data_IF_831010174240
#
_entry.id   IF_831010174240
#
_cell.length_a   1.000
_cell.length_b   1.000
_cell.length_c   1.000
_cell.angle_alpha   90.00
_cell.angle_beta   90.00
_cell.angle_gamma   90.00
#
_symmetry.space_group_name_H-M   'P 1'
#
loop_
_entity.id
_entity.type
_entity.pdbx_description
1 polymer ?
#
# COMPACT_ATOMS: atom_id res chain seq x y z
N UNK A 1 123.22 -55.85 -12.11
CA UNK A 1 122.60 -55.66 -10.74
C UNK A 1 122.54 -54.34 -10.02
N UNK A 2 123.52 -53.42 -9.97
CA UNK A 2 123.14 -52.01 -9.75
C UNK A 2 122.15 -51.46 -10.75
N UNK A 3 122.43 -51.45 -11.79
CA UNK A 3 121.24 -50.82 -12.97
C UNK A 3 119.53 -51.08 -12.56
N UNK A 4 119.78 -52.31 -12.46
CA UNK A 4 118.07 -53.22 -12.01
C UNK A 4 117.75 -53.14 -10.51
N UNK A 5 118.64 -52.80 -10.05
CA UNK A 5 118.00 -52.37 -8.43
C UNK A 5 117.45 -50.87 -8.54
N UNK A 6 118.10 -50.17 -8.88
CA UNK A 6 117.58 -48.35 -9.16
C UNK A 6 116.35 -48.13 -10.47
N UNK A 7 116.68 -49.10 -11.44
CA UNK A 7 115.10 -49.48 -11.95
C UNK A 7 113.63 -49.92 -10.79
N UNK A 8 113.78 -50.67 -10.27
CA UNK A 8 112.76 -51.46 -9.60
C UNK A 8 112.93 -50.37 -8.28
N UNK A 9 113.68 -49.65 -8.09
CA UNK A 9 113.09 -48.47 -7.16
C UNK A 9 112.53 -47.21 -7.81
N UNK A 10 113.03 -47.23 -8.63
CA UNK A 10 112.05 -45.79 -9.36
C UNK A 10 110.77 -46.38 -9.29
N UNK A 11 110.66 -47.23 -10.24
CA UNK A 11 108.87 -48.35 -10.51
C UNK A 11 108.43 -48.33 -9.22
N UNK A 12 109.07 -48.27 -8.52
CA UNK A 12 108.11 -48.88 -7.07
C UNK A 12 108.00 -47.46 -6.68
N UNK A 13 108.66 -46.30 -6.51
CA UNK A 13 108.23 -45.08 -6.43
C UNK A 13 107.16 -44.40 -6.65
N UNK A 14 107.26 -45.17 -8.29
CA UNK A 14 105.76 -44.50 -9.53
C UNK A 14 104.72 -45.13 -9.20
N UNK A 15 104.63 -46.26 -8.75
CA UNK A 15 103.85 -47.15 -8.78
C UNK A 15 102.85 -46.36 -6.72
N UNK A 16 104.00 -46.44 -6.08
CA UNK A 16 103.47 -45.90 -4.44
C UNK A 16 103.10 -43.95 -4.99
N UNK A 17 103.47 -43.49 -5.78
CA UNK A 17 102.81 -41.85 -5.99
C UNK A 17 101.88 -42.41 -6.55
N UNK A 18 101.74 -43.39 -7.82
CA UNK A 18 100.09 -43.84 -8.26
C UNK A 18 98.92 -43.78 -7.35
N UNK A 19 99.24 -45.41 -6.47
CA UNK A 19 98.66 -45.49 -5.09
C UNK A 19 98.19 -44.59 -4.39
N UNK A 20 99.06 -43.33 -3.93
CA UNK A 20 98.54 -42.39 -3.21
C UNK A 20 97.65 -41.44 -4.03
N UNK A 21 98.21 -41.14 -5.33
CA UNK A 21 96.99 -40.65 -6.07
C UNK A 21 95.19 -41.10 -6.38
N UNK A 22 95.35 -42.30 -6.36
CA UNK A 22 94.22 -42.74 -6.12
C UNK A 22 93.33 -42.85 -4.97
N UNK A 23 94.16 -42.74 -4.09
CA UNK A 23 93.56 -42.91 -2.47
C UNK A 23 93.17 -41.96 -2.11
N UNK A 24 93.69 -40.74 -2.78
CA UNK A 24 93.03 -38.95 -2.66
C UNK A 24 92.01 -38.99 -3.42
N UNK A 25 91.76 -39.52 -4.71
CA UNK A 25 90.66 -39.57 -5.82
C UNK A 25 89.14 -40.53 -4.73
N UNK A 26 89.67 -41.45 -4.28
CA UNK A 26 88.85 -42.45 -3.87
C UNK A 26 88.46 -41.69 -2.59
N UNK A 27 88.81 -40.73 -1.79
CA UNK A 27 88.60 -40.24 -0.20
C UNK A 27 87.69 -38.56 -1.03
N UNK A 28 88.10 -38.38 -2.47
CA UNK A 28 87.27 -37.45 -2.76
C UNK A 28 85.68 -37.98 -3.23
N UNK A 29 85.72 -38.93 -3.77
CA UNK A 29 84.27 -39.32 -4.20
C UNK A 29 83.76 -40.29 -3.36
N UNK A 30 83.97 -40.50 -1.98
CA UNK A 30 83.32 -40.74 -1.20
C UNK A 30 83.22 -39.55 -0.18
N UNK A 31 83.26 -38.23 -0.34
CA UNK A 31 83.40 -37.26 -0.09
C UNK A 31 81.85 -36.67 -0.49
N UNK A 32 81.64 -36.90 -2.01
CA UNK A 32 81.07 -36.22 -3.37
C UNK A 32 79.71 -37.68 -2.71
N UNK A 33 79.80 -38.83 -2.31
CA UNK A 33 79.11 -39.88 -2.50
C UNK A 33 77.99 -39.45 -0.91
N UNK A 34 78.84 -38.71 -0.08
CA UNK A 34 78.31 -38.65 1.67
C UNK A 34 77.49 -37.82 1.11
N UNK A 35 77.91 -36.29 0.35
CA UNK A 35 77.31 -35.33 -0.15
C UNK A 35 75.77 -35.13 -0.55
N UNK A 36 76.45 -36.29 -1.84
CA UNK A 36 74.93 -36.63 -2.39
C UNK A 36 73.55 -37.29 -1.53
N UNK A 37 74.40 -37.82 -1.19
CA UNK A 37 73.01 -38.82 -0.11
C UNK A 37 72.38 -38.33 0.97
N UNK A 38 73.02 -36.98 1.24
CA UNK A 38 72.64 -36.28 2.30
C UNK A 38 71.43 -35.36 1.71
N UNK A 39 71.97 -34.65 0.44
CA UNK A 39 71.00 -34.24 -0.54
C UNK A 39 69.98 -34.82 -0.94
N UNK A 40 69.94 -35.98 -0.99
CA UNK A 40 68.74 -36.44 -1.19
C UNK A 40 67.90 -37.60 0.24
N UNK A 41 68.25 -37.35 0.95
CA UNK A 41 66.98 -37.66 2.37
C UNK A 41 66.59 -36.29 2.40
N UNK A 42 67.37 -35.56 2.09
CA UNK A 42 66.55 -33.88 2.57
C UNK A 42 65.55 -33.87 1.55
N UNK A 43 65.81 -34.15 0.34
CA UNK A 43 64.69 -34.15 -0.59
C UNK A 43 63.77 -35.23 -0.24
N UNK A 44 64.27 -36.17 0.01
CA UNK A 44 63.17 -37.17 0.58
C UNK A 44 62.06 -36.48 1.31
N UNK A 45 62.72 -36.01 2.14
CA UNK A 45 61.75 -35.35 3.61
C UNK A 45 61.40 -34.27 2.83
N UNK A 46 61.54 -33.57 2.31
CA UNK A 46 60.88 -32.33 1.60
C UNK A 46 59.60 -32.82 1.03
N UNK A 47 59.75 -34.01 0.10
CA UNK A 47 58.61 -34.71 -0.77
C UNK A 47 57.30 -34.83 -0.04
N UNK A 48 57.94 -35.80 1.07
CA UNK A 48 57.25 -36.52 2.14
C UNK A 48 56.32 -35.55 3.20
N UNK A 49 57.18 -34.33 3.65
CA UNK A 49 56.31 -32.73 3.66
C UNK A 49 54.88 -32.41 3.11
N UNK A 50 55.49 -32.36 1.63
CA UNK A 50 54.75 -31.72 0.79
C UNK A 50 53.68 -32.35 0.07
N UNK A 51 53.88 -33.71 0.13
CA UNK A 51 52.97 -35.38 0.20
C UNK A 51 51.98 -34.73 0.93
N UNK A 52 52.05 -34.93 2.51
CA UNK A 52 51.00 -34.73 3.66
C UNK A 52 50.20 -33.35 3.32
N UNK A 53 50.92 -32.06 3.13
CA UNK A 53 50.45 -30.59 2.76
C UNK A 53 49.36 -31.15 1.77
N UNK A 54 49.34 -31.67 0.90
CA UNK A 54 48.20 -32.39 -0.02
C UNK A 54 47.58 -33.14 0.19
N UNK A 55 47.47 -34.27 1.12
CA UNK A 55 46.65 -34.67 1.57
C UNK A 55 45.33 -33.90 2.27
N UNK A 56 46.10 -33.16 3.29
CA UNK A 56 45.18 -32.23 3.96
C UNK A 56 44.73 -31.08 3.12
N UNK A 57 44.90 -30.44 2.20
CA UNK A 57 44.11 -29.78 1.61
C UNK A 57 43.43 -30.29 0.37
N UNK A 58 43.30 -31.83 0.11
CA UNK A 58 42.68 -32.45 -0.49
C UNK A 58 41.08 -32.81 0.57
N UNK A 59 41.88 -32.91 1.97
CA UNK A 59 40.10 -33.03 3.01
C UNK A 59 39.67 -32.06 2.85
N UNK A 60 40.53 -30.85 2.69
CA UNK A 60 40.21 -29.93 3.56
C UNK A 60 39.18 -29.16 2.21
N UNK A 61 39.20 -29.52 0.45
CA UNK A 61 38.54 -29.56 -0.88
C UNK A 61 37.41 -30.36 -0.54
N UNK A 62 37.33 -31.37 -0.06
CA UNK A 62 36.12 -32.25 0.30
C UNK A 62 35.10 -31.92 1.39
N UNK A 63 35.93 -31.85 2.23
CA UNK A 63 34.65 -30.80 3.17
C UNK A 63 34.17 -29.67 2.67
N UNK A 64 34.73 -29.09 2.66
CA UNK A 64 33.88 -27.47 1.55
C UNK A 64 32.93 -27.89 0.49
N UNK A 65 33.15 -29.24 -0.24
CA UNK A 65 32.73 -29.21 -1.61
C UNK A 65 31.32 -30.01 -0.75
N UNK A 66 31.12 -30.83 0.15
CA UNK A 66 30.16 -31.23 1.12
C UNK A 66 29.07 -30.39 1.70
N UNK A 67 29.92 -29.34 1.98
CA UNK A 67 29.07 -28.36 3.02
C UNK A 67 28.37 -27.10 1.45
N UNK A 68 29.43 -26.97 0.61
CA UNK A 68 28.57 -26.41 -0.71
C UNK A 68 27.60 -27.10 -1.25
N UNK A 69 27.16 -28.52 -1.26
CA UNK A 69 26.26 -29.08 -1.46
C UNK A 69 24.71 -28.65 -0.33
N UNK A 70 25.48 -29.26 0.71
CA UNK A 70 24.46 -28.76 1.86
C UNK A 70 23.97 -27.54 1.73
N UNK A 71 24.68 -26.56 1.74
CA UNK A 71 23.98 -25.23 1.33
C UNK A 71 22.72 -25.21 0.12
N UNK A 72 23.41 -25.75 -1.10
CA UNK A 72 22.52 -25.56 -2.41
C UNK A 72 21.29 -26.64 -2.03
N UNK A 73 21.24 -27.53 -1.63
CA UNK A 73 20.12 -28.16 -1.23
C UNK A 73 19.25 -27.51 -0.88
N UNK A 74 19.54 -26.51 0.32
CA UNK A 74 18.97 -25.70 1.76
C UNK A 74 18.12 -24.47 1.46
N UNK A 75 19.18 -23.55 0.09
CA UNK A 75 18.72 -22.82 -0.63
C UNK A 75 17.48 -23.39 -1.52
N UNK A 76 17.43 -24.56 -2.27
CA UNK A 76 17.01 -25.52 -3.01
C UNK A 76 15.22 -25.47 -2.43
N UNK A 77 15.57 -25.97 -1.60
CA UNK A 77 13.83 -26.12 -0.19
C UNK A 77 13.63 -24.60 -0.19
N UNK A 78 14.34 -23.63 0.83
CA UNK A 78 13.59 -22.17 1.16
C UNK A 78 13.46 -21.84 -0.30
N UNK A 79 13.79 -21.71 -1.64
CA UNK A 79 13.40 -20.74 -2.67
C UNK A 79 12.16 -21.75 -2.90
N UNK A 80 12.04 -23.10 -2.85
CA UNK A 80 10.36 -23.92 -3.21
C UNK A 80 9.65 -23.62 -2.20
N UNK A 81 9.93 -23.49 -0.76
CA UNK A 81 8.72 -22.61 0.65
C UNK A 81 8.21 -21.64 0.61
N UNK A 82 8.99 -20.46 -0.30
CA UNK A 82 9.04 -19.21 -0.35
C UNK A 82 8.05 -19.13 -1.66
N UNK A 83 8.46 -19.87 -2.78
CA UNK A 83 7.62 -19.55 -3.72
C UNK A 83 5.97 -20.35 -3.42
N UNK A 84 6.03 -21.09 -2.79
CA UNK A 84 4.79 -22.15 -2.23
C UNK A 84 3.94 -20.96 -1.97
N UNK A 85 4.43 -20.19 -1.10
CA UNK A 85 3.85 -19.59 0.43
C UNK A 85 3.26 -18.09 -0.57
N UNK A 86 3.81 -17.63 -1.05
CA UNK A 86 3.41 -16.57 -2.08
C UNK A 86 2.25 -17.01 -3.23
N UNK A 87 2.60 -18.13 -3.56
CA UNK A 87 1.53 -18.70 -4.47
C UNK A 87 0.12 -19.14 -3.78
N UNK A 88 0.18 -19.27 -2.76
CA UNK A 88 -0.99 -19.42 -1.91
C UNK A 88 -1.53 -18.49 -1.09
N UNK A 89 -0.76 -17.32 -1.18
CA UNK A 89 -1.60 -15.90 -0.45
C UNK A 89 -2.01 -14.96 -1.54
N UNK A 90 -1.46 -15.33 -2.90
CA UNK A 90 -1.60 -14.88 -4.08
C UNK A 90 -3.35 -14.99 -4.48
N UNK A 91 -3.00 -16.72 -4.04
CA UNK A 91 -4.96 -17.48 -4.24
C UNK A 91 -5.72 -16.86 -3.57
N UNK A 92 -5.29 -16.83 -2.42
CA UNK A 92 -6.21 -16.31 -0.96
C UNK A 92 -6.76 -14.96 -1.73
N UNK A 93 -5.92 -13.43 -1.46
CA UNK A 93 -5.99 -12.66 -2.35
C UNK A 93 -7.21 -12.27 -3.22
N UNK A 94 -6.80 -13.34 -4.51
CA UNK A 94 -7.72 -13.39 -5.65
C UNK A 94 -8.96 -13.68 -5.04
N UNK A 95 -9.21 -14.42 -4.15
CA UNK A 95 -10.65 -15.12 -3.40
C UNK A 95 -11.26 -13.72 -2.63
N UNK A 96 -10.50 -13.19 -1.90
CA UNK A 96 -11.09 -11.89 -1.10
C UNK A 96 -11.63 -10.78 -1.83
N UNK A 97 -10.52 -10.52 -3.29
CA UNK A 97 -10.89 -9.53 -4.22
C UNK A 97 -12.04 -10.26 -5.09
N UNK A 98 -12.48 -11.23 -5.05
CA UNK A 98 -13.69 -11.74 -6.09
C UNK A 98 -15.17 -11.83 -5.09
N UNK A 99 -15.18 -12.17 -4.03
CA UNK A 99 -16.21 -12.44 -2.49
C UNK A 99 -16.47 -10.09 -2.83
N UNK A 100 -15.13 -9.32 -2.66
CA UNK A 100 -15.64 -8.04 -2.24
C UNK A 100 -16.00 -7.10 -3.81
N UNK A 101 -15.79 -7.82 -5.15
CA UNK A 101 -16.39 -7.37 -6.28
C UNK A 101 -18.10 -7.81 -6.44
N UNK A 102 -18.40 -9.11 -6.13
CA UNK A 102 -19.28 -9.53 -5.93
C UNK A 102 -20.31 -9.17 -4.66
N UNK A 103 -19.70 -8.29 -3.74
CA UNK A 103 -20.66 -8.16 -2.95
C UNK A 103 -21.16 -6.53 -3.02
N UNK A 104 -19.81 -5.73 -3.81
CA UNK A 104 -20.48 -4.24 -4.25
C UNK A 104 -20.88 -4.24 -5.69
N UNK A 105 -20.96 -5.49 -6.36
CA UNK A 105 -22.36 -5.59 -7.07
C UNK A 105 -23.39 -5.72 -6.37
N UNK A 106 -24.16 -6.48 -5.96
CA UNK A 106 -24.71 -6.73 -4.53
C UNK A 106 -25.57 -5.44 -4.18
N UNK A 107 -24.79 -4.53 -3.72
CA UNK A 107 -24.68 -3.60 -2.41
C UNK A 107 -25.50 -2.64 -4.28
N UNK A 108 -24.74 -2.31 -4.85
CA UNK A 108 -25.08 -1.27 -6.66
C UNK A 108 -26.74 -2.04 -6.34
N UNK A 109 -26.79 -2.85 -7.35
CA UNK A 109 -28.26 -3.24 -7.47
C UNK A 109 -29.07 -3.28 -6.16
N UNK A 110 -28.91 -2.59 -4.81
CA UNK A 110 -29.91 -2.51 -4.05
C UNK A 110 -30.09 -1.04 -3.65
N UNK A 111 -28.68 -0.29 -3.99
CA UNK A 111 -29.26 1.32 -3.93
C UNK A 111 -29.83 0.83 -5.50
N UNK A 112 -29.74 0.78 -6.37
CA UNK A 112 -30.59 0.90 -7.45
C UNK A 112 -32.26 0.55 -7.32
N UNK A 113 -32.53 -0.38 -6.58
CA UNK A 113 -33.56 -0.80 -6.07
C UNK A 113 -34.39 0.37 -5.18
N UNK A 114 -33.76 0.62 -3.99
CA UNK A 114 -34.29 1.63 -3.15
C UNK A 114 -34.40 2.96 -4.19
N UNK A 115 -33.26 3.38 -5.12
CA UNK A 115 -33.71 4.72 -5.69
C UNK A 115 -35.02 4.27 -6.48
N UNK A 116 -35.39 3.19 -7.11
CA UNK A 116 -36.44 2.80 -7.74
C UNK A 116 -38.21 3.02 -6.89
N UNK A 117 -37.78 2.56 -5.70
CA UNK A 117 -38.71 2.47 -4.58
C UNK A 117 -38.82 3.90 -4.05
N UNK A 118 -38.10 4.84 -4.24
CA UNK A 118 -38.02 5.93 -3.80
C UNK A 118 -38.62 7.52 -4.57
N UNK A 119 -38.37 6.58 -5.99
CA UNK A 119 -39.01 7.68 -7.10
C UNK A 119 -40.66 6.99 -6.87
N UNK A 120 -40.74 6.14 -6.71
CA UNK A 120 -42.93 5.52 -7.08
C UNK A 120 -42.85 6.22 -6.11
N UNK A 121 -42.59 6.38 -4.59
CA UNK A 121 -43.06 6.84 -3.24
C UNK A 121 -43.11 8.28 -3.93
N UNK A 122 -41.66 9.07 -4.44
CA UNK A 122 -42.29 10.42 -4.29
C UNK A 122 -43.29 11.02 -5.32
N UNK A 123 -43.66 9.96 -6.44
CA UNK A 123 -44.42 9.58 -7.58
C UNK A 123 -46.19 9.88 -6.86
N UNK A 124 -46.35 8.61 -5.90
CA UNK A 124 -47.36 8.51 -5.55
C UNK A 124 -48.10 9.26 -4.39
N UNK A 125 -46.99 10.16 -3.60
CA UNK A 125 -46.97 11.69 -3.06
C UNK A 125 -47.32 12.83 -3.33
N UNK A 126 -46.83 12.84 -4.52
CA UNK A 126 -47.50 13.99 -5.79
C UNK A 126 -49.08 13.75 -6.16
N UNK A 127 -49.14 12.54 -6.75
CA UNK A 127 -50.36 12.29 -6.94
C UNK A 127 -50.99 12.73 -6.31
N UNK A 128 -51.05 11.79 -4.57
CA UNK A 128 -52.05 12.05 -3.92
C UNK A 128 -52.32 13.50 -3.04
N UNK A 129 -51.33 14.26 -2.97
CA UNK A 129 -51.00 15.91 -2.67
C UNK A 129 -52.23 16.36 -4.33
N UNK A 130 -51.90 16.54 -5.35
CA UNK A 130 -52.98 16.71 -6.50
C UNK A 130 -54.79 16.71 -6.05
N UNK A 131 -54.60 14.94 -6.03
CA UNK A 131 -56.36 14.58 -5.59
C UNK A 131 -56.80 15.18 -4.36
N UNK A 132 -55.94 15.37 -3.09
CA UNK A 132 -56.69 16.25 -2.13
C UNK A 132 -57.09 17.60 -2.07
N UNK A 133 -56.02 17.99 -3.28
CA UNK A 133 -56.54 19.86 -3.53
C UNK A 133 -57.54 19.83 -4.29
N UNK A 134 -57.69 18.68 -5.43
CA UNK A 134 -58.70 18.98 -5.77
C UNK A 134 -60.26 18.44 -5.66
N UNK A 135 -60.41 17.63 -4.61
CA UNK A 135 -61.76 17.33 -3.41
C UNK A 135 -61.22 18.71 -2.72
N UNK A 136 -60.30 19.40 -2.35
CA UNK A 136 -61.01 20.53 -1.48
C UNK A 136 -61.17 21.54 -2.12
N UNK A 137 -61.13 21.74 -3.29
CA UNK A 137 -61.54 22.44 -4.17
C UNK A 137 -63.23 22.52 -4.90
N UNK A 138 -63.04 20.81 -5.42
CA UNK A 138 -64.62 20.87 -4.95
C UNK A 138 -65.67 20.71 -4.16
N UNK A 139 -65.11 20.53 -2.97
CA UNK A 139 -65.89 20.82 -1.36
C UNK A 139 -66.38 22.33 -1.25
N UNK A 140 -65.29 22.99 -1.37
CA UNK A 140 -65.10 25.04 -1.64
C UNK A 140 -66.29 25.37 -2.73
N UNK A 141 -66.66 24.87 -3.35
CA UNK A 141 -67.17 24.96 -4.83
C UNK A 141 -68.84 24.85 -4.10
N UNK A 142 -69.16 23.64 -3.43
CA UNK A 142 -70.07 22.83 -3.32
C UNK A 142 -70.99 23.86 -2.13
N UNK A 143 -69.65 24.10 -1.33
CA UNK A 143 -70.50 25.14 -0.02
C UNK A 143 -70.60 26.63 -0.61
N UNK A 144 -70.02 26.96 -1.63
CA UNK A 144 -70.49 28.34 -1.94
C UNK A 144 -71.83 27.90 -2.56
N UNK A 145 -72.25 27.22 -3.77
CA UNK A 145 -73.27 27.28 -4.43
C UNK A 145 -74.37 26.47 -3.30
N UNK A 146 -74.13 26.41 -1.77
CA UNK A 146 -74.98 25.87 -0.78
C UNK A 146 -75.39 27.76 -0.45
N UNK A 147 -74.34 28.20 -0.09
CA UNK A 147 -74.40 29.62 0.34
C UNK A 147 -75.53 30.33 -0.15
N UNK A 148 -75.20 30.52 -1.61
CA UNK A 148 -76.06 31.38 -2.64
C UNK A 148 -77.15 31.20 -2.28
N UNK A 149 -77.49 29.15 -2.36
CA UNK A 149 -78.82 29.02 -2.54
C UNK A 149 -79.74 29.12 -1.34
N UNK A 150 -78.61 29.19 0.13
CA UNK A 150 -79.49 29.63 1.73
C UNK A 150 -79.75 30.92 1.27
N UNK A 151 -78.85 32.10 0.81
CA UNK A 151 -78.91 33.69 0.49
C UNK A 151 -80.16 33.80 0.06
N UNK A 152 -80.39 33.21 -1.40
CA UNK A 152 -81.57 33.04 -2.02
C UNK A 152 -82.90 32.98 -1.71
N UNK A 153 -83.00 31.84 -0.62
CA UNK A 153 -84.07 31.61 0.07
C UNK A 153 -84.64 32.68 1.62
N UNK A 154 -83.00 32.93 2.05
CA UNK A 154 -83.37 34.38 3.08
C UNK A 154 -83.66 35.63 1.96
N UNK A 155 -83.51 35.85 1.24
CA UNK A 155 -84.08 37.20 0.08
C UNK A 155 -85.49 36.69 0.46
N UNK A 156 -85.67 35.72 -0.21
CA UNK A 156 -87.36 35.09 -0.87
C UNK A 156 -88.22 35.46 0.76
N UNK A 157 -87.57 34.58 1.94
CA UNK A 157 -88.36 35.05 3.13
C UNK A 157 -88.08 36.73 3.59
N UNK A 158 -87.69 37.64 3.28
CA UNK A 158 -86.87 38.77 3.49
C UNK A 158 -88.30 39.43 2.81
N UNK A 159 -88.68 38.89 1.73
CA UNK A 159 -89.55 39.80 0.82
C UNK A 159 -90.60 39.65 0.90
N UNK A 160 -91.12 38.17 1.32
CA UNK A 160 -92.64 37.85 1.99
C UNK A 160 -93.05 38.14 3.22
N UNK A 161 -91.73 38.65 4.15
CA UNK A 161 -92.17 38.73 5.49
C UNK A 161 -91.90 40.49 5.22
N UNK A 162 -91.68 41.48 4.57
CA UNK A 162 -91.87 42.42 4.16
C UNK A 162 -93.68 42.87 3.52
N UNK A 163 -93.81 41.79 2.46
CA UNK A 163 -95.11 41.91 1.99
C UNK A 163 -96.06 41.50 3.33
N UNK A 164 -95.61 40.72 4.51
CA UNK A 164 -96.59 40.35 5.59
C UNK A 164 -96.64 41.79 6.45
N UNK A 165 -95.52 42.29 6.25
CA UNK A 165 -95.83 43.57 6.92
C UNK A 165 -96.54 44.98 6.61
N UNK A 166 -96.42 44.89 5.25
CA UNK A 166 -97.50 45.42 4.51
C UNK A 166 -98.51 45.72 4.64
N UNK A 167 -98.91 44.02 4.84
CA UNK A 167 -100.59 43.70 5.02
C UNK A 167 -101.06 43.89 6.02
N UNK A 168 -100.57 43.34 7.44
CA UNK A 168 -100.17 44.22 8.65
C UNK A 168 -100.30 45.21 9.21
N UNK A 169 -99.77 46.25 8.44
CA UNK A 169 -100.28 47.78 8.29
C UNK A 169 -101.17 48.20 7.89
N UNK A 170 -101.42 47.58 6.69
CA UNK A 170 -103.09 47.94 6.42
C UNK A 170 -104.32 47.37 7.18
N UNK A 171 -103.61 45.98 7.28
CA UNK A 171 -104.61 45.82 8.45
C UNK A 171 -105.00 46.99 9.69
N UNK A 172 -103.85 46.98 10.24
CA UNK A 172 -103.73 48.51 11.37
C UNK A 172 -104.50 49.53 10.82
N UNK A 173 -104.31 49.95 10.23
CA UNK A 173 -104.63 51.23 9.37
C UNK A 173 -106.07 51.14 9.13
N UNK A 174 -107.02 49.60 8.83
CA UNK A 174 -108.37 49.58 9.32
C UNK A 174 -108.84 49.48 10.41
N UNK A 175 -108.13 48.37 11.20
CA UNK A 175 -108.46 48.49 12.73
C UNK A 175 -108.33 50.10 13.16
N UNK A 176 -107.41 51.06 12.62
CA UNK A 176 -107.42 52.38 12.93
C UNK A 176 -108.58 53.03 12.61
N UNK A 177 -109.21 52.80 11.48
CA UNK A 177 -110.40 53.50 11.15
C UNK A 177 -111.87 52.96 11.80
N UNK A 178 -111.34 51.34 11.63
CA UNK A 178 -112.84 51.14 13.21
C UNK A 178 -112.81 51.03 14.26
N UNK A 179 -111.68 51.36 14.83
CA UNK A 179 -111.49 52.14 16.04
C UNK A 179 -112.33 53.48 16.33
N UNK A 180 -112.28 54.34 15.63
CA UNK A 180 -112.42 55.78 15.86
C UNK A 180 -113.91 55.54 15.58
N UNK A 181 -114.81 54.19 15.31
CA UNK A 181 -116.59 54.14 15.32
C UNK A 181 -116.62 52.95 16.14
N UNK A 182 -115.56 52.34 17.01
CA UNK A 182 -116.32 51.36 17.88
C UNK A 182 -115.63 51.30 18.91
N UNK A 183 -115.04 52.84 19.26
CA UNK A 183 -114.76 53.33 21.23
C UNK A 183 -116.23 54.05 21.60
N UNK A 184 -117.61 53.36 21.87
CA UNK A 184 -118.53 53.37 22.27
C UNK A 184 -119.14 52.25 22.54
N UNK A 185 -118.93 51.25 23.27
CA UNK A 185 -119.21 50.41 24.33
C UNK A 185 -118.12 49.37 24.87
N UNK A 186 -117.66 49.35 26.04
CA UNK A 186 -117.28 48.56 26.82
C UNK A 186 -116.22 47.18 26.14
N UNK A 187 -114.95 47.08 26.92
CA UNK A 187 -114.55 46.86 28.45
C UNK A 187 -115.41 45.19 28.58
N UNK A 188 -113.73 43.77 28.31
CA UNK A 188 -114.02 43.08 28.91
C UNK A 188 -112.38 42.19 28.99
N UNK A 189 -111.43 41.72 29.41
CA UNK A 189 -110.12 40.93 29.74
C UNK A 189 -110.46 39.67 28.61
N UNK A 190 -109.26 38.47 28.41
CA UNK A 190 -107.75 38.73 29.05
C UNK A 190 -107.30 37.94 28.46
N UNK A 191 -105.90 37.32 28.86
CA UNK A 191 -105.22 36.67 28.04
C UNK A 191 -104.92 35.33 27.14
N UNK A 192 -103.52 34.90 26.35
CA UNK A 192 -102.68 33.88 26.31
C UNK A 192 -103.87 32.29 26.21
N UNK A 193 -103.30 31.72 24.89
CA UNK A 193 -102.64 31.07 24.87
C UNK A 193 -102.81 29.83 23.38
N UNK A 194 -101.86 30.27 22.49
CA UNK A 194 -101.75 29.18 21.72
C UNK A 194 -100.61 28.88 21.29
N UNK A 195 -100.04 27.52 22.33
CA UNK A 195 -99.54 26.88 22.59
C UNK A 195 -99.56 25.39 21.60
N UNK A 196 -100.31 25.32 20.38
CA UNK A 196 -100.38 23.95 20.10
C UNK A 196 -100.07 23.47 18.55
N UNK A 197 -99.64 24.50 17.93
CA UNK A 197 -98.75 24.58 16.50
C UNK A 197 -97.46 24.48 16.74
N UNK A 198 -96.91 25.23 17.45
CA UNK A 198 -95.58 25.64 17.93
C UNK A 198 -95.29 24.29 18.26
N UNK A 199 -95.58 23.37 19.16
CA UNK A 199 -95.55 22.10 19.66
C UNK A 199 -95.38 21.32 18.61
N UNK A 200 -96.46 21.23 17.23
CA UNK A 200 -96.05 20.24 16.47
C UNK A 200 -94.83 20.63 15.21
N UNK A 201 -94.65 22.12 15.12
CA UNK A 201 -92.89 22.87 14.77
C UNK A 201 -91.98 22.31 15.53
N UNK A 202 -92.42 22.57 16.61
CA UNK A 202 -91.05 22.10 17.76
C UNK A 202 -90.92 20.70 17.69
N UNK A 203 -91.76 19.66 17.95
CA UNK A 203 -91.47 18.47 17.79
C UNK A 203 -90.63 18.13 16.49
N UNK A 204 -91.20 18.62 15.19
CA UNK A 204 -90.45 17.91 14.02
C UNK A 204 -89.05 18.73 14.00
N UNK A 205 -88.65 19.61 14.46
CA UNK A 205 -87.43 20.74 14.59
C UNK A 205 -86.98 19.65 16.04
N UNK A 206 -87.22 18.76 16.30
CA UNK A 206 -86.69 18.34 17.46
C UNK A 206 -86.53 16.65 17.06
N UNK A 207 -87.51 15.97 15.83
CA UNK A 207 -87.36 14.83 15.41
C UNK A 207 -86.15 14.93 14.44
N UNK A 208 -86.02 16.24 13.83
CA UNK A 208 -85.14 16.50 12.60
C UNK A 208 -84.07 16.27 13.20
N UNK A 209 -83.16 17.42 14.81
CA UNK A 209 -82.48 17.51 15.30
C UNK A 209 -81.75 16.12 15.94
N UNK A 210 -82.39 15.36 16.53
CA UNK A 210 -82.20 13.72 16.84
C UNK A 210 -82.08 12.59 16.12
N UNK A 211 -82.31 13.24 14.58
CA UNK A 211 -81.80 12.45 13.11
C UNK A 211 -80.67 12.48 13.31
N UNK A 212 -79.71 14.40 13.20
CA UNK A 212 -78.82 14.95 13.50
C UNK A 212 -77.83 14.76 14.46
N UNK A 213 -78.76 14.31 15.33
CA UNK A 213 -77.52 14.06 16.76
C UNK A 213 -77.53 12.68 16.42
N UNK A 214 -78.05 12.08 16.09
CA UNK A 214 -78.26 10.68 15.89
C UNK A 214 -76.55 10.38 14.87
N UNK A 215 -76.40 10.57 13.52
CA UNK A 215 -75.86 10.98 12.44
C UNK A 215 -74.57 11.45 13.16
N UNK A 216 -74.50 12.25 14.21
CA UNK A 216 -73.37 13.07 14.37
C UNK A 216 -72.60 12.26 15.62
N UNK A 217 -73.46 11.34 16.61
CA UNK A 217 -73.10 10.76 17.48
C UNK A 217 -72.38 9.15 16.62
N UNK A 218 -72.89 8.63 14.90
CA UNK A 218 -72.09 7.87 14.13
C UNK A 218 -70.91 8.53 13.85
N UNK A 219 -70.61 9.58 13.56
CA UNK A 219 -69.53 10.06 12.76
C UNK A 219 -68.55 10.40 14.31
N UNK A 220 -69.17 10.69 15.44
CA UNK A 220 -68.01 10.80 16.13
C UNK A 220 -67.29 9.72 16.78
N UNK A 221 -68.18 8.28 17.12
CA UNK A 221 -68.23 6.77 17.09
C UNK A 221 -66.86 6.49 15.96
N UNK A 222 -66.98 6.82 14.99
CA UNK A 222 -65.87 6.30 13.73
C UNK A 222 -64.98 7.07 13.80
N UNK A 223 -64.81 8.64 14.44
CA UNK A 223 -63.89 9.22 14.65
C UNK A 223 -62.98 9.18 16.11
N UNK A 224 -63.46 8.08 16.81
CA UNK A 224 -63.13 7.65 18.05
C UNK A 224 -62.33 6.47 17.83
N UNK A 225 -63.20 5.74 16.58
CA UNK A 225 -62.18 4.15 16.54
C UNK A 225 -60.93 4.83 15.55
N UNK A 226 -60.89 5.99 14.61
CA UNK A 226 -59.76 6.10 13.90
C UNK A 226 -58.80 6.85 14.93
N UNK A 227 -59.32 7.52 15.85
CA UNK A 227 -58.46 8.50 17.11
C UNK A 227 -57.08 6.85 17.60
N UNK A 228 -58.18 5.51 18.34
CA UNK A 228 -57.77 4.99 18.80
C UNK A 228 -56.88 3.64 17.57
N UNK A 229 -57.14 3.68 16.68
CA UNK A 229 -56.05 2.87 15.35
C UNK A 229 -54.82 3.85 15.38
N UNK A 230 -54.83 5.26 15.26
CA UNK A 230 -53.95 5.93 15.13
C UNK A 230 -52.89 6.14 16.19
N UNK A 231 -53.89 5.87 17.66
CA UNK A 231 -53.12 5.92 18.88
C UNK A 231 -52.31 4.60 19.03
N UNK A 232 -52.60 3.19 18.70
CA UNK A 232 -51.65 2.04 18.46
C UNK A 232 -50.43 2.31 17.29
N UNK A 233 -50.89 2.73 16.55
CA UNK A 233 -49.78 3.03 15.30
C UNK A 233 -48.64 3.65 16.15
N UNK A 234 -49.23 4.95 16.88
CA UNK A 234 -48.20 5.99 17.23
C UNK A 234 -47.05 5.06 18.51
N UNK A 235 -47.88 4.16 19.32
CA UNK A 235 -47.11 3.27 20.20
C UNK A 235 -46.64 2.42 18.93
N UNK A 236 -46.45 1.49 18.67
CA UNK A 236 -45.97 1.04 17.78
C UNK A 236 -44.28 1.18 17.41
N UNK A 237 -44.48 3.03 16.67
CA UNK A 237 -43.73 3.70 16.28
C UNK A 237 -42.35 4.09 17.48
N UNK A 238 -43.38 4.31 18.58
CA UNK A 238 -42.50 4.86 19.42
C UNK A 238 -41.52 3.52 20.21
N UNK A 239 -42.36 2.46 20.39
CA UNK A 239 -41.14 1.25 20.26
C UNK A 239 -40.46 1.18 19.78
N UNK A 240 -40.59 1.13 18.51
CA UNK A 240 -39.21 1.25 17.03
C UNK A 240 -38.04 2.04 17.30
N UNK A 241 -38.46 3.56 17.27
CA UNK A 241 -37.87 4.54 17.90
C UNK A 241 -36.80 3.97 19.45
N UNK A 242 -37.40 3.66 20.23
CA UNK A 242 -36.77 2.98 21.56
C UNK A 242 -35.58 1.81 21.29
N UNK A 243 -36.47 0.93 20.22
CA UNK A 243 -35.09 0.09 19.59
C UNK A 243 -34.20 0.66 18.76
N UNK A 244 -34.03 1.40 18.06
CA UNK A 244 -33.21 2.03 17.21
C UNK A 244 -32.28 3.14 17.80
N UNK A 245 -32.88 3.76 18.84
CA UNK A 245 -31.94 4.92 20.01
C UNK A 245 -31.18 3.68 20.63
N UNK A 246 -31.38 2.65 20.94
CA UNK A 246 -30.37 1.36 21.65
C UNK A 246 -29.48 1.38 20.54
N UNK A 247 -29.71 0.31 19.14
CA UNK A 247 -28.81 0.32 18.53
C UNK A 247 -27.55 1.39 17.95
N UNK A 248 -28.46 2.76 18.05
CA UNK A 248 -27.25 3.86 17.73
C UNK A 248 -26.13 3.84 18.49
N UNK A 249 -26.76 3.61 20.30
CA UNK A 249 -26.29 3.93 20.90
C UNK A 249 -25.04 2.59 21.03
N UNK A 250 -25.45 1.46 20.50
CA UNK A 250 -24.22 0.37 20.61
C UNK A 250 -23.17 0.56 19.69
N UNK A 251 -23.48 0.90 18.37
CA UNK A 251 -22.63 1.44 17.25
C UNK A 251 -21.81 2.34 17.28
N UNK A 252 -22.50 3.17 18.61
CA UNK A 252 -21.46 4.41 18.74
C UNK A 252 -20.24 3.90 19.91
N UNK A 253 -20.35 3.19 20.46
CA UNK A 253 -19.68 2.55 21.39
C UNK A 253 -18.69 1.14 20.53
N UNK A 254 -18.92 0.75 19.55
CA UNK A 254 -18.16 0.09 19.04
C UNK A 254 -17.37 0.94 17.70
N UNK A 255 -17.68 1.89 17.41
CA UNK A 255 -17.49 2.66 16.41
C UNK A 255 -16.17 3.67 17.32
N UNK A 256 -16.17 4.22 18.97
CA UNK A 256 -15.28 4.05 20.14
C UNK A 256 -13.69 3.02 19.79
N UNK A 257 -14.18 1.87 20.09
CA UNK A 257 -13.69 0.67 20.32
C UNK A 257 -12.11 0.54 19.00
N UNK A 258 -13.07 1.04 18.34
CA UNK A 258 -12.40 0.45 16.46
C UNK A 258 -11.52 1.51 16.53
N UNK A 259 -12.17 3.39 16.77
CA UNK A 259 -11.12 4.22 16.68
C UNK A 259 -9.81 4.27 18.19
N UNK A 260 -10.04 3.52 18.95
CA UNK A 260 -9.07 3.59 19.92
C UNK A 260 -7.82 2.41 19.25
N UNK A 261 -8.35 1.31 18.90
CA UNK A 261 -7.59 0.18 18.08
C UNK A 261 -6.67 0.54 16.85
N UNK A 262 -7.58 1.93 15.93
CA UNK A 262 -7.16 2.62 15.11
C UNK A 262 -5.58 3.79 15.20
N UNK A 263 -6.06 4.38 16.45
CA UNK A 263 -4.54 4.97 16.97
C UNK A 263 -3.53 4.45 17.54
N UNK A 264 -4.11 3.22 17.81
CA UNK A 264 -2.94 2.37 18.63
C UNK A 264 -2.08 1.63 18.19
N UNK A 265 -3.27 0.78 16.75
CA UNK A 265 -2.23 0.70 15.07
C UNK A 265 -1.32 1.54 14.42
N UNK A 266 -1.57 2.83 14.67
CA UNK A 266 -0.77 4.04 13.94
C UNK A 266 0.53 4.52 15.20
N UNK A 267 0.43 3.94 16.64
CA UNK A 267 1.02 4.24 17.27
C UNK A 267 2.38 3.26 16.98
N UNK A 268 1.81 1.77 16.65
CA UNK A 268 2.91 0.89 16.22
C UNK A 268 3.35 0.93 14.75
N UNK A 269 2.47 1.60 13.87
CA UNK A 269 3.25 1.55 12.72
C UNK A 269 4.74 2.65 12.95
N UNK A 270 3.88 3.85 13.54
CA UNK A 270 5.12 4.99 13.26
C UNK A 270 6.57 4.31 14.35
N UNK A 271 6.23 3.53 15.29
CA UNK A 271 7.36 3.10 16.25
C UNK A 271 8.43 2.30 15.40
N UNK A 272 8.04 1.08 14.79
CA UNK A 272 7.96 0.44 13.14
C UNK A 272 9.12 1.32 12.32
N UNK A 273 8.63 2.32 11.88
CA UNK A 273 8.84 3.14 11.22
C UNK A 273 10.41 3.54 11.59
N UNK A 274 10.42 3.93 12.94
CA UNK A 274 11.27 4.49 13.40
C UNK A 274 12.16 3.70 13.76
N UNK A 275 12.48 2.52 14.16
CA UNK A 275 13.08 1.48 13.97
C UNK A 275 13.83 0.61 12.72
N UNK A 276 13.04 0.67 11.50
CA UNK A 276 13.59 0.34 10.59
C UNK A 276 14.29 1.61 9.83
N UNK A 277 13.79 3.21 9.62
CA UNK A 277 14.74 3.97 9.17
C UNK A 277 15.88 4.21 10.39
N UNK A 278 15.97 3.93 11.73
CA UNK A 278 17.79 3.62 12.73
C UNK A 278 18.18 2.52 12.17
N UNK A 279 17.25 1.52 11.32
CA UNK A 279 18.11 0.23 10.83
C UNK A 279 18.57 0.71 9.46
N UNK A 280 18.48 1.35 9.22
CA UNK A 280 19.14 1.61 7.21
C UNK A 280 19.60 2.93 7.82
N UNK A 281 19.88 3.56 8.50
CA UNK A 281 21.58 4.56 9.04
C UNK A 281 22.33 3.89 9.30
N UNK A 282 22.30 2.69 10.42
CA UNK A 282 23.39 1.89 10.54
C UNK A 282 24.01 1.49 9.57
N UNK A 283 22.88 0.43 8.44
CA UNK A 283 23.23 -0.16 7.28
C UNK A 283 24.28 0.49 6.21
N UNK A 284 23.80 2.26 6.17
CA UNK A 284 24.44 2.69 5.47
C UNK A 284 25.86 3.28 6.34
N UNK A 285 25.86 3.62 7.55
CA UNK A 285 27.17 4.26 8.00
C UNK A 285 28.06 2.68 8.04
N UNK A 286 27.91 1.65 7.73
CA UNK A 286 28.52 0.15 7.97
C UNK A 286 28.87 0.03 6.41
N UNK A 287 27.91 0.73 5.51
CA UNK A 287 28.69 0.42 3.96
C UNK A 287 29.37 1.47 3.24
N UNK A 288 29.42 2.58 4.10
CA UNK A 288 30.44 4.15 3.76
C UNK A 288 31.46 3.82 4.24
N UNK A 289 31.81 2.81 5.25
CA UNK A 289 32.71 2.57 6.34
C UNK A 289 34.02 1.52 5.37
N UNK A 290 32.54 0.73 4.84
CA UNK A 290 33.66 -0.80 4.05
C UNK A 290 33.73 -0.49 2.69
N UNK A 291 33.02 1.15 2.31
CA UNK A 291 33.76 1.58 0.58
C UNK A 291 34.52 2.65 1.21
N UNK A 292 35.12 3.10 2.01
CA UNK A 292 35.93 3.62 2.52
C UNK A 292 37.82 2.67 2.47
N UNK A 293 37.57 1.68 3.16
CA UNK A 293 38.65 0.58 3.36
C UNK A 293 38.49 0.06 2.09
N UNK A 294 37.52 -0.49 1.06
CA UNK A 294 37.89 -0.87 -0.37
C UNK A 294 39.03 0.46 -0.75
N UNK A 295 38.61 1.88 -0.88
CA UNK A 295 39.25 2.56 -1.70
C UNK A 295 40.56 2.55 -1.17
N UNK A 296 40.95 2.65 0.38
CA UNK A 296 41.98 2.50 1.14
C UNK A 296 43.10 1.50 0.43
N UNK A 297 42.50 0.37 0.37
CA UNK A 297 42.95 -1.48 -0.30
C UNK A 297 43.40 -1.06 -1.38
N UNK A 298 42.36 -0.61 -2.03
CA UNK A 298 43.04 0.09 -4.01
C UNK A 298 44.03 0.69 -4.08
N UNK A 299 44.05 1.81 -3.21
CA UNK A 299 45.35 3.12 -3.01
C UNK A 299 46.66 2.02 -2.86
N UNK A 300 46.69 1.19 -1.57
CA UNK A 300 47.82 0.26 -1.20
C UNK A 300 48.02 -0.50 -2.53
N UNK A 301 47.20 -0.95 -3.24
CA UNK A 301 47.72 -2.00 -4.12
C UNK A 301 48.36 -1.39 -5.45
N UNK A 302 47.33 -0.19 -5.62
CA UNK A 302 48.02 0.53 -6.98
C UNK A 302 49.80 1.30 -6.21
N UNK A 303 49.83 1.39 -5.13
CA UNK A 303 50.74 1.69 -4.93
C UNK A 303 52.26 0.54 -4.44
N UNK A 304 51.34 -0.09 -4.33
CA UNK A 304 52.49 -1.49 -4.22
C UNK A 304 52.71 -2.00 -5.68
N UNK A 305 51.83 -2.14 -6.92
CA UNK A 305 52.34 -2.08 -7.94
C UNK A 305 53.13 -1.20 -8.38
N UNK A 306 53.23 0.22 -8.55
CA UNK A 306 53.99 1.21 -8.42
C UNK A 306 55.36 1.08 -8.48
N UNK A 307 55.59 0.49 -6.99
CA UNK A 307 56.92 -0.11 -6.16
C UNK A 307 57.70 -1.05 -7.00
N UNK A 308 56.80 -2.23 -7.42
CA UNK A 308 57.41 -3.16 -8.17
C UNK A 308 57.62 -3.10 -9.79
N UNK A 309 56.74 -2.20 -10.11
CA UNK A 309 57.44 -2.00 -11.82
C UNK A 309 58.44 -0.52 -11.45
N UNK A 310 58.39 0.45 -10.24
CA UNK A 310 60.02 0.46 -10.21
C UNK A 310 61.37 -0.02 -9.84
N UNK A 311 61.28 -0.94 -9.37
CA UNK A 311 61.92 -1.94 -9.05
C UNK A 311 62.97 -2.52 -9.83
N UNK A 312 61.59 -3.25 -11.32
CA UNK A 312 61.82 -4.02 -12.50
C UNK A 312 62.42 -3.26 -13.21
N UNK A 313 62.36 -1.69 -13.75
CA UNK A 313 62.94 -0.50 -14.07
C UNK A 313 64.06 -0.24 -13.48
N UNK A 314 64.72 -0.32 -12.42
CA UNK A 314 66.07 -0.05 -11.92
C UNK A 314 66.79 -1.22 -12.19
N UNK A 315 66.00 -2.63 -11.96
CA UNK A 315 66.83 -3.63 -12.18
C UNK A 315 66.96 -4.07 -13.71
N UNK A 316 66.28 -3.76 -14.27
CA UNK A 316 66.73 -3.62 -15.97
C UNK A 316 67.80 -3.15 -15.85
N UNK A 317 67.91 -1.54 -15.47
CA UNK A 317 68.57 -0.62 -15.78
C UNK A 317 70.09 -1.02 -15.90
N UNK A 318 70.12 -1.60 -14.46
CA UNK A 318 71.50 -1.68 -13.94
C UNK A 318 72.14 -2.81 -14.65
N UNK A 319 71.39 -3.97 -15.07
CA UNK A 319 71.36 -5.50 -15.89
C UNK A 319 71.96 -4.97 -17.08
N UNK A 320 71.68 -3.97 -17.80
CA UNK A 320 71.58 -3.45 -18.94
C UNK A 320 72.97 -2.71 -18.91
N UNK A 321 73.24 -1.80 -17.89
CA UNK A 321 74.17 -1.06 -18.02
C UNK A 321 75.83 -2.07 -17.41
N UNK A 322 75.60 -3.16 -16.65
CA UNK A 322 76.94 -4.17 -16.69
C UNK A 322 77.02 -4.46 -17.83
N UNK A 323 76.08 -5.84 -18.81
CA UNK A 323 76.32 -5.94 -19.78
C UNK A 323 77.12 -5.29 -21.29
N UNK A 324 76.34 -3.62 -20.99
CA UNK A 324 77.14 -2.81 -21.62
C UNK A 324 78.32 -2.56 -21.37
N UNK A 325 79.00 -2.28 -20.27
CA UNK A 325 79.61 -2.61 -19.77
C UNK A 325 81.41 -3.64 -20.21
N UNK A 326 80.61 -4.92 -19.99
CA UNK A 326 81.44 -5.95 -20.27
C UNK A 326 81.34 -5.86 -21.73
N UNK A 327 80.45 -5.45 -22.42
CA UNK A 327 81.16 -5.65 -24.27
C UNK A 327 81.70 -4.49 -24.35
N UNK A 328 82.19 -3.75 -23.92
CA UNK A 328 82.43 -2.20 -24.29
C UNK A 328 84.44 -3.31 -23.44
N UNK A 329 84.55 -3.20 -22.27
CA UNK A 329 85.31 -3.55 -21.75
C UNK A 329 86.46 -5.06 -22.45
N UNK A 330 85.87 -6.00 -23.53
CA UNK A 330 85.73 -7.50 -24.09
C UNK A 330 86.77 -7.04 -25.15
N UNK A 331 88.08 -7.22 -24.70
CA UNK A 331 89.63 -7.03 -25.82
C UNK A 331 89.16 -8.14 -27.13
N UNK A 332 88.42 -9.36 -26.59
CA UNK A 332 88.27 -10.09 -27.99
C UNK A 332 87.47 -9.99 -28.95
N UNK A 333 86.35 -9.01 -28.64
CA UNK A 333 85.07 -8.65 -29.50
C UNK A 333 86.31 -7.50 -30.30
N UNK A 334 86.17 -7.81 -31.83
CA UNK A 334 86.50 -6.93 -32.91
C UNK A 334 85.53 -4.92 -32.46
N UNK A 335 85.62 -4.17 -32.97
CA UNK A 335 85.03 -3.04 -32.68
C UNK A 335 83.79 -2.62 -33.21
N UNK A 336 83.88 -3.33 -34.58
CA UNK A 336 82.69 -3.48 -35.56
C UNK A 336 81.54 -4.28 -34.78
N UNK A 337 82.19 -5.49 -34.22
CA UNK A 337 80.95 -6.87 -34.06
C UNK A 337 80.73 -6.48 -32.49
N UNK A 338 81.13 -5.24 -31.48
CA UNK A 338 80.80 -4.68 -30.17
C UNK A 338 79.81 -3.69 -30.58
N UNK A 339 79.90 -2.76 -31.87
CA UNK A 339 78.69 -1.99 -32.00
C UNK A 339 77.62 -2.27 -32.04
N UNK A 340 77.41 -3.57 -33.09
CA UNK A 340 76.08 -4.50 -33.47
C UNK A 340 75.37 -4.95 -31.92
N UNK A 341 76.50 -5.00 -31.00
CA UNK A 341 75.45 -5.86 -29.93
C UNK A 341 75.05 -4.74 -29.44
N UNK A 342 75.86 -3.54 -29.31
CA UNK A 342 75.50 -2.49 -28.54
C UNK A 342 74.48 -1.97 -28.66
N UNK A 343 74.34 -2.15 -29.87
CA UNK A 343 72.99 -1.38 -30.60
C UNK A 343 71.76 -2.28 -30.53
N UNK A 344 71.88 -3.65 -30.42
CA UNK A 344 71.00 -4.72 -30.06
C UNK A 344 70.53 -5.09 -28.70
N UNK A 345 71.57 -4.55 -27.66
CA UNK A 345 71.68 -4.60 -26.03
C UNK A 345 70.42 -3.18 -25.47
N UNK A 346 70.64 -2.26 -26.54
CA UNK A 346 70.03 -0.62 -26.68
C UNK A 346 68.40 -0.62 -26.96
N UNK A 347 68.25 -1.97 -28.09
CA UNK A 347 67.24 -2.38 -28.30
C UNK A 347 66.26 -3.06 -27.54
N UNK A 348 66.82 -3.86 -26.98
CA UNK A 348 66.28 -5.07 -25.65
C UNK A 348 66.13 -4.00 -24.44
N UNK A 349 66.32 -2.86 -24.35
CA UNK A 349 66.31 -1.95 -23.35
C UNK A 349 65.23 -1.47 -23.18
N UNK A 350 65.16 -0.95 -24.41
CA UNK A 350 63.81 -0.22 -25.25
C UNK A 350 62.11 -0.88 -24.73
N UNK A 351 63.16 -2.34 -25.67
CA UNK A 351 61.48 -3.47 -25.07
C UNK A 351 61.14 -3.49 -23.81
N UNK A 352 62.20 -4.29 -22.99
CA UNK A 352 62.03 -4.50 -21.43
C UNK A 352 61.41 -3.23 -20.79
N UNK A 353 61.72 -2.14 -21.21
CA UNK A 353 61.18 -1.04 -20.46
C UNK A 353 60.00 -0.49 -21.14
N UNK A 354 59.82 -0.25 -21.99
CA UNK A 354 58.23 -0.73 -22.83
C UNK A 354 57.35 -1.67 -22.37
N UNK A 355 57.48 -3.19 -22.10
CA UNK A 355 56.82 -3.67 -21.63
C UNK A 355 56.89 -4.06 -19.90
N UNK A 356 57.47 -3.52 -19.07
CA UNK A 356 57.04 -3.02 -18.01
C UNK A 356 56.53 -1.96 -17.68
N UNK A 357 56.42 -0.93 -18.64
CA UNK A 357 55.42 0.37 -18.44
C UNK A 357 53.98 -0.06 -18.95
N UNK A 358 53.56 -1.25 -19.28
CA UNK A 358 52.38 -1.92 -19.49
C UNK A 358 51.61 -2.06 -18.23
N UNK A 359 52.35 -2.81 -17.09
CA UNK A 359 52.18 -2.76 -16.20
C UNK A 359 51.74 -1.84 -14.99
N UNK A 360 52.48 -0.24 -15.38
CA UNK A 360 51.64 0.44 -14.44
C UNK A 360 49.83 0.53 -14.51
N UNK A 361 49.64 0.94 -14.00
CA UNK A 361 47.66 0.95 -14.13
C UNK A 361 47.70 2.28 -15.16
N UNK A 362 47.47 2.02 -16.51
CA UNK A 362 47.16 3.16 -17.24
C UNK A 362 45.81 3.59 -16.90
N UNK A 363 45.62 4.86 -16.77
CA UNK A 363 44.03 5.74 -16.92
C UNK A 363 43.32 5.29 -17.92
N UNK A 364 43.49 3.64 -18.05
CA UNK A 364 41.93 3.08 -18.40
C UNK A 364 40.67 3.79 -18.05
N UNK A 365 40.42 5.52 -18.39
CA UNK A 365 39.18 5.60 -18.30
C UNK A 365 37.95 4.86 -18.15
N UNK A 366 37.62 4.47 -16.92
CA UNK A 366 36.50 3.95 -16.13
C UNK A 366 35.24 4.13 -16.89
N UNK A 367 34.61 3.72 -17.82
CA UNK A 367 33.23 3.98 -18.01
C UNK A 367 32.58 4.85 -17.24
N UNK A 368 32.17 5.88 -17.30
CA UNK A 368 31.68 6.41 -16.11
C UNK A 368 30.46 6.10 -16.20
N UNK A 369 29.91 5.32 -15.21
CA UNK A 369 28.77 4.64 -15.15
C UNK A 369 28.08 5.03 -14.77
N UNK A 370 27.08 5.59 -15.92
CA UNK A 370 25.93 6.06 -16.47
C UNK A 370 25.03 6.92 -14.69
N UNK A 371 25.03 7.90 -14.22
CA UNK A 371 24.03 8.36 -13.17
C UNK A 371 22.79 8.24 -13.91
N UNK A 372 21.60 7.24 -13.52
CA UNK A 372 20.86 6.82 -13.48
C UNK A 372 20.03 8.69 -13.15
N UNK A 373 19.36 9.55 -13.89
CA UNK A 373 18.47 10.37 -13.62
C UNK A 373 17.18 10.20 -12.85
N UNK A 374 16.87 10.38 -11.67
CA UNK A 374 15.49 10.69 -11.31
C UNK A 374 14.36 9.91 -11.38
N UNK A 375 14.44 9.13 -9.88
CA UNK A 375 12.84 9.11 -9.08
C UNK A 375 12.36 10.33 -8.67
N UNK A 376 12.06 10.74 -9.68
CA UNK A 376 10.97 12.10 -9.44
C UNK A 376 10.08 11.50 -8.67
N UNK A 377 9.29 10.95 -7.63
CA UNK A 377 8.30 10.87 -6.42
C UNK A 377 7.04 11.92 -7.23
N UNK A 378 7.00 12.24 -8.08
CA UNK A 378 5.43 13.18 -7.87
C UNK A 378 4.22 12.37 -7.20
N UNK A 379 3.94 13.12 -6.17
CA UNK A 379 2.35 12.86 -5.77
C UNK A 379 1.35 13.30 -6.69
N UNK A 380 0.58 12.52 -7.40
CA UNK A 380 -0.45 12.77 -7.65
C UNK A 380 -1.90 12.94 -6.78
N UNK A 381 -2.20 14.35 -6.76
CA UNK A 381 -3.06 15.14 -6.16
C UNK A 381 -4.31 14.51 -7.50
N UNK A 382 -5.42 14.14 -6.40
CA UNK A 382 -6.51 13.77 -7.33
C UNK A 382 -7.29 15.26 -7.54
N UNK A 383 -7.28 16.37 -8.34
CA UNK A 383 -7.96 16.77 -9.03
C UNK A 383 -9.39 16.42 -9.32
N UNK A 384 -10.43 17.10 -8.01
CA UNK A 384 -12.04 17.16 -8.46
C UNK A 384 -12.41 17.66 -10.08
N UNK A 385 -12.54 16.53 -10.80
CA UNK A 385 -13.91 17.24 -12.14
C UNK A 385 -15.32 16.42 -11.88
N UNK A 386 -15.97 17.45 -11.15
CA UNK A 386 -16.96 17.93 -11.22
C UNK A 386 -17.42 17.57 -12.50
N UNK A 387 -18.68 15.85 -12.80
CA UNK A 387 -19.43 16.34 -14.39
C UNK A 387 -20.60 16.47 -13.90
N UNK A 388 -21.32 17.07 -13.55
CA UNK A 388 -23.06 17.22 -14.37
C UNK A 388 -22.97 16.58 -15.86
N UNK A 389 -23.88 15.61 -15.69
CA UNK A 389 -25.36 15.32 -16.19
C UNK A 389 -26.08 14.25 -15.72
#
# INVERSE_FOLDING_TARGET
MKELKDQLTREKQDLESEIAGLNKEIEQLKTQQDDAQQKLDDATKELNNKSNQIRELEGKIGALNNKNKDLHDENTELSAKVKGQLKHKEEMLSLEHQELRDENTRLNERVDSLMEELCQCKLESEKNKLCLKSEYEDELRLRLEYEDELNLELEHKSREASSLRTQLTMLRKKVEVEEVKQLKTLESEEQHESSESDIEELEKKLCQSEKEKKELEGKVSDERQKRTDLESKVDKLCTKEKEYLSKIEELKKELLSLQKEEKESDNTLTTVKDDHDNKVKELNSSLLEQSSQIEQLQENLSKKKQEEVLFLQQTIEYITDEVEKLVRENEVIRDDDKKVILQVIQAIKSVLVEEVAQYLPGETSVPSFVEDPGYTSGCSTPTNSCHTF
#
